data_IF_615342959851
#
_entry.id   IF_615342959851
#
_cell.length_a   1.000
_cell.length_b   1.000
_cell.length_c   1.000
_cell.angle_alpha   90.00
_cell.angle_beta   90.00
_cell.angle_gamma   90.00
#
_symmetry.space_group_name_H-M   'P 1'
#
loop_
_entity.id
_entity.type
_entity.pdbx_description
1 polymer ?
#
# COMPACT_ATOMS: atom_id res chain seq x y z
N UNK A 1 -19.94 -1.32 9.84
CA UNK A 1 -21.09 -1.60 8.39
C UNK A 1 -22.27 -1.48 8.46
N UNK A 2 -23.14 -1.64 9.65
CA UNK A 2 -24.67 -1.19 9.77
C UNK A 2 -25.25 0.03 8.93
N UNK A 3 -24.52 0.64 9.59
CA UNK A 3 -24.91 2.10 8.55
C UNK A 3 -24.86 1.93 6.68
N UNK A 4 -24.09 1.43 6.05
CA UNK A 4 -23.55 0.99 4.73
C UNK A 4 -24.47 0.05 4.71
N UNK A 5 -24.50 -0.96 5.36
CA UNK A 5 -25.46 -2.25 4.44
C UNK A 5 -27.27 -1.28 4.95
N UNK A 6 -27.88 -0.68 5.27
CA UNK A 6 -29.02 0.36 5.37
C UNK A 6 -29.22 1.27 4.32
N UNK A 7 -27.62 1.71 4.30
CA UNK A 7 -28.37 2.74 2.72
C UNK A 7 -27.77 2.17 1.57
N UNK A 8 -27.29 1.18 1.46
CA UNK A 8 -26.90 0.01 0.07
C UNK A 8 -28.64 -0.41 -0.26
N UNK A 9 -28.86 -1.04 0.84
CA UNK A 9 -30.45 -1.25 0.45
C UNK A 9 -31.61 -0.68 0.04
N UNK A 10 -31.18 0.61 1.04
CA UNK A 10 -32.54 1.60 0.43
C UNK A 10 -32.06 2.17 -0.81
N UNK A 11 -31.16 2.55 -1.37
CA UNK A 11 -30.85 2.99 -2.84
C UNK A 11 -31.16 1.89 -3.68
N UNK A 12 -30.97 0.15 -3.37
CA UNK A 12 -31.10 -0.43 -4.14
C UNK A 12 -32.37 -0.92 -4.55
N UNK A 13 -33.54 -0.32 -3.45
CA UNK A 13 -34.93 -0.74 -3.48
C UNK A 13 -35.26 0.55 -3.88
N UNK A 14 -34.89 1.76 -4.09
CA UNK A 14 -35.34 2.97 -4.75
C UNK A 14 -35.13 3.35 -6.27
N UNK A 15 -33.63 2.66 -6.72
CA UNK A 15 -33.21 2.37 -7.71
C UNK A 15 -33.64 1.24 -8.87
N UNK A 16 -34.10 0.08 -8.29
CA UNK A 16 -33.64 -1.14 -8.88
C UNK A 16 -32.52 -1.86 -9.14
N UNK A 17 -31.53 -1.12 -9.39
CA UNK A 17 -30.27 -1.83 -9.65
C UNK A 17 -29.45 -2.61 -7.93
N UNK A 18 -28.80 -3.68 -8.42
CA UNK A 18 -28.20 -4.12 -7.55
C UNK A 18 -26.72 -3.69 -7.66
N UNK A 19 -26.19 -3.34 -6.44
CA UNK A 19 -24.89 -2.53 -6.25
C UNK A 19 -23.86 -3.61 -5.88
N UNK A 20 -22.66 -3.88 -6.93
CA UNK A 20 -21.58 -4.80 -6.63
C UNK A 20 -20.33 -3.88 -5.49
N UNK A 21 -20.36 -3.53 -4.30
CA UNK A 21 -19.47 -2.50 -3.92
C UNK A 21 -18.44 -3.10 -2.65
N UNK A 22 -17.31 -3.17 -2.67
CA UNK A 22 -16.45 -3.89 -2.06
C UNK A 22 -16.62 -2.71 -0.44
N UNK A 23 -16.47 -3.03 0.91
CA UNK A 23 -16.28 -1.94 1.58
C UNK A 23 -14.87 -2.80 2.38
N UNK A 24 -13.73 -1.85 2.30
CA UNK A 24 -12.80 -1.57 2.76
C UNK A 24 -12.43 -0.37 3.66
N UNK A 25 -11.13 -0.21 4.14
CA UNK A 25 -10.56 0.93 5.01
C UNK A 25 -9.16 1.50 4.95
N UNK A 26 -8.77 2.11 5.03
CA UNK A 26 -7.28 2.97 4.67
C UNK A 26 -6.75 2.91 6.06
N UNK A 27 -5.47 1.92 5.81
CA UNK A 27 -4.61 1.60 6.91
C UNK A 27 -3.66 2.93 7.03
N UNK A 28 -3.93 3.72 7.94
CA UNK A 28 -3.09 5.43 7.46
C UNK A 28 -2.63 5.63 9.21
N UNK A 29 -3.24 4.65 10.10
CA UNK A 29 -2.56 5.06 11.63
C UNK A 29 -2.41 3.95 12.30
N UNK A 30 -1.11 4.12 12.88
CA UNK A 30 0.03 3.05 13.47
C UNK A 30 -1.15 2.01 14.38
N UNK A 31 -1.90 2.52 15.16
CA UNK A 31 -2.59 1.54 15.65
C UNK A 31 -3.59 0.23 14.72
N UNK A 32 -4.12 1.13 13.56
CA UNK A 32 -4.61 0.70 12.64
C UNK A 32 -3.96 -0.64 11.59
N UNK A 33 -2.69 -0.44 11.33
CA UNK A 33 -1.85 -1.43 11.13
C UNK A 33 -1.42 -2.70 12.16
N UNK A 34 -1.20 -2.32 13.39
CA UNK A 34 -1.04 -2.97 14.27
C UNK A 34 -2.22 -4.60 14.92
N UNK A 35 -3.10 -3.75 14.60
CA UNK A 35 -4.73 -4.61 15.12
C UNK A 35 -5.62 -4.41 13.46
N UNK A 36 -4.62 -4.77 12.57
CA UNK A 36 -5.28 -5.09 11.28
C UNK A 36 -6.14 -6.81 10.83
N UNK A 37 -5.58 -7.54 11.93
CA UNK A 37 -6.60 -9.01 11.61
C UNK A 37 -8.47 -8.28 12.26
N UNK A 38 -7.90 -7.91 13.39
CA UNK A 38 -9.55 -6.81 13.76
C UNK A 38 -10.42 -6.35 12.49
N UNK A 39 -9.64 -5.49 11.66
CA UNK A 39 -10.30 -4.76 10.59
C UNK A 39 -10.46 -6.20 9.15
N UNK A 40 -9.56 -6.76 9.19
CA UNK A 40 -9.99 -7.76 8.51
C UNK A 40 -11.00 -8.83 8.66
N UNK A 41 -11.58 -8.54 9.95
CA UNK A 41 -12.98 -9.39 9.95
C UNK A 41 -14.58 -8.74 8.99
N UNK A 42 -14.13 -7.29 9.23
CA UNK A 42 -15.27 -6.32 8.20
C UNK A 42 -14.75 -5.76 7.43
N UNK A 43 -13.88 -5.80 6.94
CA UNK A 43 -12.99 -4.94 5.76
C UNK A 43 -12.64 -6.15 4.44
N UNK A 44 -13.24 -5.53 3.30
CA UNK A 44 -13.11 -6.33 2.30
C UNK A 44 -11.62 -6.21 1.07
N UNK A 45 -11.19 -4.83 1.58
CA UNK A 45 -10.09 -4.66 0.95
C UNK A 45 -9.38 -3.84 1.88
N UNK A 46 -7.66 -3.22 1.82
CA UNK A 46 -7.01 -2.60 2.84
C UNK A 46 -6.64 -1.47 1.60
N UNK A 47 -6.32 0.29 1.94
CA UNK A 47 -5.38 0.72 1.34
C UNK A 47 -4.55 1.89 2.12
N UNK A 48 -3.26 1.48 2.05
CA UNK A 48 -2.06 2.08 2.89
C UNK A 48 -2.26 3.42 2.38
N UNK A 49 -2.98 4.11 3.31
CA UNK A 49 -2.58 5.87 3.32
C UNK A 49 -1.25 6.31 3.45
N UNK A 50 -0.38 6.10 3.03
CA UNK A 50 1.54 6.25 3.28
C UNK A 50 1.92 7.72 4.00
N UNK A 51 1.01 8.64 3.26
CA UNK A 51 1.17 9.76 3.35
C UNK A 51 1.44 10.15 4.96
N UNK A 52 0.05 9.71 5.68
CA UNK A 52 -0.52 9.74 6.84
C UNK A 52 -0.04 8.71 7.80
N UNK A 53 0.51 7.55 7.58
CA UNK A 53 1.37 6.54 8.29
C UNK A 53 2.67 7.22 7.95
N UNK A 54 3.37 7.27 7.13
CA UNK A 54 4.45 8.32 7.66
C UNK A 54 4.91 9.41 8.31
N UNK A 55 3.81 10.51 8.55
CA UNK A 55 3.31 11.59 9.40
C UNK A 55 3.67 10.22 11.09
N UNK A 56 2.89 9.49 10.61
CA UNK A 56 2.48 8.80 12.19
C UNK A 56 3.61 8.33 13.39
N UNK A 57 3.95 7.61 12.06
CA UNK A 57 5.59 7.02 11.99
C UNK A 57 6.85 7.60 12.68
N UNK A 58 6.80 8.86 11.58
CA UNK A 58 8.42 9.74 11.83
C UNK A 58 7.80 10.44 13.09
N UNK A 59 6.75 10.82 13.94
CA UNK A 59 6.27 11.95 14.12
C UNK A 59 6.42 13.22 13.49
N UNK A 60 5.84 13.22 12.25
CA UNK A 60 6.40 14.59 11.35
C UNK A 60 5.16 14.75 11.05
N UNK A 61 4.65 16.24 11.48
CA UNK A 61 3.70 16.97 10.29
C UNK A 61 4.54 17.20 9.52
N UNK A 62 3.85 17.03 7.94
CA UNK A 62 4.81 16.85 6.58
C UNK A 62 4.68 18.58 6.22
N UNK A 63 3.52 19.66 6.44
CA UNK A 63 3.68 20.91 6.31
C UNK A 63 4.64 21.62 7.04
N UNK A 64 5.13 20.92 8.60
CA UNK A 64 6.05 21.71 8.96
C UNK A 64 7.79 21.33 8.68
N UNK A 65 7.69 19.97 8.53
CA UNK A 65 8.87 19.48 8.36
C UNK A 65 9.58 19.75 6.66
N UNK A 66 9.04 20.01 6.08
CA UNK A 66 9.51 19.76 4.05
C UNK A 66 10.04 21.43 3.96
N UNK A 67 9.83 22.43 4.80
CA UNK A 67 10.13 23.50 4.45
C UNK A 67 10.97 24.12 6.05
N UNK A 68 11.31 23.14 7.21
CA UNK A 68 11.82 23.60 8.08
C UNK A 68 12.98 22.69 8.58
N UNK A 69 13.70 21.53 8.64
CA UNK A 69 14.40 21.03 8.86
C UNK A 69 14.86 19.74 8.22
N UNK A 70 13.74 18.95 7.22
CA UNK A 70 14.07 18.12 6.70
C UNK A 70 15.09 17.93 5.50
N UNK A 71 15.49 19.28 4.77
CA UNK A 71 16.44 19.53 4.22
C UNK A 71 17.57 19.00 4.72
N UNK A 72 17.70 20.27 6.15
CA UNK A 72 18.99 19.66 7.10
C UNK A 72 19.30 18.35 7.52
N UNK A 73 18.65 17.58 7.72
CA UNK A 73 18.48 16.46 8.17
C UNK A 73 18.94 15.39 6.57
N UNK A 74 18.51 15.97 5.45
CA UNK A 74 19.03 15.23 4.48
C UNK A 74 20.58 15.48 4.18
N UNK A 75 20.87 16.58 4.14
CA UNK A 75 22.20 17.08 4.42
C UNK A 75 23.60 16.62 5.13
N UNK A 76 22.63 16.45 6.42
CA UNK A 76 23.54 15.81 7.67
C UNK A 76 23.67 14.44 7.57
N UNK A 77 23.00 13.89 6.61
CA UNK A 77 22.62 11.86 6.24
C UNK A 77 21.81 11.36 7.67
N UNK A 78 21.19 12.35 8.13
CA UNK A 78 20.60 11.92 9.54
C UNK A 78 19.26 10.76 8.92
N UNK A 79 18.90 11.53 7.67
CA UNK A 79 17.87 10.60 7.16
C UNK A 79 17.89 10.83 5.65
N UNK A 80 18.68 9.58 5.05
CA UNK A 80 19.02 9.34 3.44
C UNK A 80 18.13 10.39 2.20
N UNK A 81 16.68 9.89 2.64
CA UNK A 81 16.08 10.99 1.31
C UNK A 81 14.62 11.39 1.86
N UNK A 82 14.01 12.37 1.53
CA UNK A 82 12.21 12.57 1.75
C UNK A 82 11.40 10.97 2.00
N UNK A 83 11.39 10.85 2.99
CA UNK A 83 9.98 9.99 3.43
C UNK A 83 8.97 9.54 3.03
N UNK A 84 8.35 11.02 2.52
CA UNK A 84 6.87 11.55 1.86
C UNK A 84 6.95 11.38 0.36
N UNK A 85 8.58 11.36 -0.32
CA UNK A 85 8.10 11.24 -1.80
C UNK A 85 8.76 9.26 -2.16
N UNK A 86 9.83 9.11 -1.22
CA UNK A 86 9.89 7.30 -1.19
C UNK A 86 9.53 6.64 0.60
N UNK A 87 9.40 5.38 0.23
CA UNK A 87 8.50 5.12 1.40
C UNK A 87 9.95 4.64 2.31
N UNK A 88 10.09 5.13 3.61
CA UNK A 88 10.96 4.53 4.44
C UNK A 88 10.23 2.89 4.42
N UNK A 89 11.11 1.75 3.97
CA UNK A 89 11.18 0.89 4.07
C UNK A 89 11.72 0.12 5.56
N UNK A 90 12.39 0.72 6.53
CA UNK A 90 12.54 -0.12 7.74
C UNK A 90 11.48 0.29 9.03
N UNK A 91 11.08 1.48 9.35
CA UNK A 91 9.81 2.13 10.07
C UNK A 91 9.14 1.70 9.02
N UNK A 92 8.31 2.49 8.23
CA UNK A 92 6.94 2.49 7.67
C UNK A 92 6.42 1.44 7.13
N UNK A 93 7.39 0.72 5.94
CA UNK A 93 7.41 -0.46 5.51
C UNK A 93 7.49 -1.80 6.34
N UNK A 94 7.97 -1.96 7.77
CA UNK A 94 7.88 -2.62 9.10
C UNK A 94 6.32 -3.03 9.26
N UNK A 95 5.76 -1.42 9.48
CA UNK A 95 4.25 -1.87 9.45
C UNK A 95 3.67 -2.22 8.47
N UNK A 96 3.37 -1.43 7.22
CA UNK A 96 2.62 -2.62 6.31
C UNK A 96 3.04 -3.76 6.52
N UNK A 97 4.40 -4.55 6.82
CA UNK A 97 4.48 -6.30 6.60
C UNK A 97 3.55 -6.85 7.81
N UNK A 98 3.54 -5.88 9.08
CA UNK A 98 2.97 -6.52 10.08
C UNK A 98 1.53 -6.22 9.69
N UNK A 99 0.51 -5.41 9.22
CA UNK A 99 -0.27 -5.61 8.77
C UNK A 99 -0.96 -6.16 7.40
N UNK A 100 -0.16 -6.41 6.24
CA UNK A 100 -0.04 -7.42 5.79
C UNK A 100 -0.67 -9.31 5.97
N UNK A 101 0.31 -9.37 7.06
CA UNK A 101 0.24 -10.42 7.63
C UNK A 101 -0.74 -10.88 8.46
N UNK A 102 -1.31 -9.65 8.99
CA UNK A 102 -2.28 -10.03 10.54
C UNK A 102 -3.52 -9.81 9.57
N UNK A 103 -3.85 -9.03 8.42
CA UNK A 103 -4.96 -8.81 7.66
C UNK A 103 -4.74 -10.10 6.89
N UNK A 104 -3.82 -10.83 6.41
CA UNK A 104 -4.01 -12.02 5.36
C UNK A 104 -4.65 -13.32 6.26
N UNK A 105 -3.74 -13.74 7.57
CA UNK A 105 -4.17 -14.36 8.66
C UNK A 105 -5.63 -14.58 8.60
N UNK A 106 -6.33 -13.39 9.06
CA UNK A 106 -7.93 -13.55 8.95
C UNK A 106 -8.63 -13.79 7.84
N UNK A 107 -7.80 -13.50 6.61
CA UNK A 107 -8.64 -13.22 4.82
C UNK A 107 -7.12 -13.63 3.93
N UNK A 108 -7.07 -14.48 3.50
CA UNK A 108 -5.78 -15.39 2.91
C UNK A 108 -6.06 -14.05 1.46
N UNK A 109 -6.86 -14.45 0.84
CA UNK A 109 -6.82 -13.50 -0.49
C UNK A 109 -7.58 -12.13 -0.15
N UNK A 110 -7.10 -11.26 1.03
CA UNK A 110 -7.58 -9.90 1.29
C UNK A 110 -6.84 -9.10 0.56
N UNK A 111 -7.43 -8.12 -0.47
CA UNK A 111 -7.52 -7.08 -1.47
C UNK A 111 -6.32 -6.41 -0.89
N UNK A 112 -4.93 -5.67 -0.81
CA UNK A 112 -4.10 -4.93 -0.29
C UNK A 112 -3.85 -4.35 -1.18
N UNK A 113 -3.80 -2.78 -1.05
CA UNK A 113 -2.86 -2.03 -1.67
C UNK A 113 -2.27 -0.32 -1.14
N UNK A 114 -1.91 0.34 -2.25
CA UNK A 114 -1.38 1.91 -1.08
C UNK A 114 -1.52 2.48 -2.45
N UNK A 115 -2.08 4.22 -1.57
CA UNK A 115 -2.13 5.11 -2.59
C UNK A 115 -1.48 6.28 -1.62
N UNK A 116 -1.42 6.91 -2.37
CA UNK A 116 -0.63 8.33 -2.07
C UNK A 116 0.65 8.48 -3.06
N UNK A 117 1.42 9.48 -2.76
CA UNK A 117 3.01 9.95 -3.48
C UNK A 117 4.20 8.50 -4.11
N UNK A 118 4.24 7.59 -3.16
CA UNK A 118 4.98 6.48 -2.78
C UNK A 118 4.09 5.65 -3.74
N UNK A 119 3.06 5.64 -3.66
CA UNK A 119 2.55 4.75 -5.40
C UNK A 119 2.61 4.62 -6.56
N UNK A 120 3.33 6.37 -6.89
CA UNK A 120 4.27 6.33 -8.27
C UNK A 120 5.73 6.27 -8.19
N UNK A 121 6.33 6.09 -7.21
CA UNK A 121 8.36 6.17 -6.73
C UNK A 121 8.38 4.94 -7.01
N UNK A 122 9.40 4.34 -8.35
CA UNK A 122 10.18 2.91 -8.67
C UNK A 122 10.68 1.95 -7.37
N UNK A 123 11.06 3.03 -6.22
CA UNK A 123 11.88 2.31 -5.57
C UNK A 123 10.54 1.49 -4.47
N UNK A 124 9.66 2.58 -3.44
CA UNK A 124 8.18 2.09 -3.31
C UNK A 124 7.42 0.95 -3.94
N UNK A 125 6.97 1.17 -5.24
CA UNK A 125 6.51 0.02 -6.02
C UNK A 125 7.27 -1.22 -6.01
N UNK A 126 8.75 -1.48 -6.02
CA UNK A 126 9.17 -2.48 -6.11
C UNK A 126 9.21 -3.09 -4.81
N UNK A 127 9.37 -2.40 -3.75
CA UNK A 127 8.77 -2.90 -2.22
C UNK A 127 7.76 -3.38 -2.15
N UNK A 128 6.71 -2.90 -2.40
CA UNK A 128 5.11 -3.21 -2.88
C UNK A 128 4.83 -4.55 -3.49
N UNK A 129 5.74 -4.58 -4.21
CA UNK A 129 5.68 -5.70 -4.69
C UNK A 129 6.42 -6.97 -4.10
N UNK A 130 7.42 -6.75 -3.65
CA UNK A 130 8.20 -7.75 -2.55
C UNK A 130 7.38 -8.17 -1.24
N UNK A 131 6.50 -7.19 -0.86
CA UNK A 131 5.82 -7.50 0.38
C UNK A 131 4.22 -8.09 -0.17
N UNK A 132 4.04 -8.15 -1.27
CA UNK A 132 3.15 -8.76 -1.70
C UNK A 132 1.81 -8.11 -2.28
N UNK A 133 1.48 -6.75 -2.18
CA UNK A 133 0.64 -5.75 -2.61
C UNK A 133 0.06 -5.94 -3.80
N UNK A 134 -1.69 -5.68 -3.79
CA UNK A 134 -2.10 -6.34 -5.23
C UNK A 134 -2.21 -5.31 -5.83
N UNK A 135 -1.90 -4.18 -5.51
CA UNK A 135 -2.06 -3.02 -6.42
C UNK A 135 -1.20 -1.89 -5.97
N UNK A 136 -0.94 -0.72 -6.85
CA UNK A 136 -0.33 0.52 -6.35
C UNK A 136 -1.24 1.78 -7.08
N UNK A 137 -1.46 2.44 -6.47
CA UNK A 137 -2.52 3.76 -6.80
C UNK A 137 -1.71 5.07 -6.57
N UNK A 138 -1.37 5.64 -8.41
CA UNK A 138 -0.61 6.78 -8.39
C UNK A 138 -1.40 8.26 -8.64
N UNK A 139 -1.27 9.34 -8.62
CA UNK A 139 -1.35 10.30 -9.28
C UNK A 139 -1.22 9.70 -11.04
N UNK A 140 -2.24 10.55 -11.81
CA UNK A 140 -2.67 10.44 -13.55
C UNK A 140 -1.27 10.38 -14.34
N UNK A 141 -0.42 11.58 -13.61
CA UNK A 141 0.78 11.39 -14.92
C UNK A 141 2.10 10.25 -14.14
N UNK A 142 2.00 9.80 -12.96
CA UNK A 142 2.85 8.88 -12.70
C UNK A 142 2.92 7.28 -12.64
N UNK A 143 1.20 7.44 -13.21
CA UNK A 143 0.66 5.79 -13.93
C UNK A 143 1.71 5.28 -14.57
N UNK A 144 2.26 6.11 -15.88
CA UNK A 144 3.49 4.94 -16.79
C UNK A 144 4.62 4.56 -15.87
N UNK A 145 4.78 5.40 -14.55
CA UNK A 145 6.30 5.35 -14.48
C UNK A 145 5.75 4.31 -13.30
N UNK A 146 4.50 3.90 -12.70
CA UNK A 146 4.10 2.86 -11.79
C UNK A 146 4.11 1.83 -12.68
N UNK A 147 3.68 1.31 -13.88
CA UNK A 147 3.59 0.52 -14.54
C UNK A 147 4.57 -0.04 -15.23
N UNK A 148 6.34 0.76 -15.57
CA UNK A 148 7.39 0.45 -15.85
C UNK A 148 7.91 -0.68 -14.83
N UNK A 149 7.60 0.43 -13.27
CA UNK A 149 8.29 -0.16 -12.24
C UNK A 149 7.91 -1.27 -11.77
N UNK A 150 6.50 -2.02 -11.58
CA UNK A 150 6.01 -3.09 -11.39
C UNK A 150 6.52 -3.73 -12.66
N UNK A 151 6.51 -3.51 -13.50
CA UNK A 151 7.21 -4.51 -14.91
C UNK A 151 8.87 -4.73 -14.54
N UNK A 152 9.11 -4.18 -14.00
CA UNK A 152 11.22 -4.25 -13.81
C UNK A 152 11.00 -5.10 -12.70
N UNK A 153 10.39 -4.93 -11.44
CA UNK A 153 10.87 -5.53 -10.58
C UNK A 153 9.72 -7.04 -10.75
N UNK A 154 8.79 -7.40 -11.33
CA UNK A 154 8.00 -8.87 -11.75
C UNK A 154 9.21 -9.66 -12.72
N UNK A 155 9.73 -9.02 -13.91
CA UNK A 155 10.87 -9.81 -14.61
C UNK A 155 12.12 -9.81 -13.87
N UNK A 156 12.55 -9.00 -12.87
CA UNK A 156 13.47 -9.73 -11.86
C UNK A 156 13.53 -10.57 -10.70
N UNK A 157 12.41 -10.40 -10.81
CA UNK A 157 11.79 -11.95 -9.98
C UNK A 157 11.74 -13.35 -10.94
N UNK A 158 11.54 -13.30 -12.20
CA UNK A 158 11.59 -14.40 -12.86
C UNK A 158 13.03 -14.64 -13.38
N UNK A 159 13.62 -13.57 -13.49
CA UNK A 159 15.51 -13.80 -13.82
C UNK A 159 16.04 -14.65 -12.33
N UNK A 160 15.66 -14.87 -11.50
CA UNK A 160 15.85 -15.01 -10.00
C UNK A 160 15.36 -16.40 -10.10
N UNK A 161 14.43 -17.55 -10.24
CA UNK A 161 14.30 -18.23 -10.31
C UNK A 161 14.36 -19.11 -11.18
N UNK A 162 14.70 -20.26 -11.27
CA UNK A 162 15.58 -20.93 -11.85
C UNK A 162 14.83 -21.53 -13.38
N UNK A 163 15.04 -21.35 -14.33
CA UNK A 163 14.39 -21.93 -15.15
C UNK A 163 14.32 -23.38 -14.93
N UNK A 164 13.20 -24.38 -14.80
CA UNK A 164 13.53 -25.76 -15.04
C UNK A 164 13.57 -25.64 -16.51
N UNK A 165 14.53 -26.59 -17.02
CA UNK A 165 14.85 -26.59 -18.52
C UNK A 165 14.10 -27.89 -18.30
N UNK A 166 13.13 -27.85 -19.88
CA UNK A 166 12.45 -28.51 -20.29
C UNK A 166 12.77 -29.17 -21.04
N UNK A 167 13.34 -30.47 -20.40
CA UNK A 167 14.22 -31.56 -21.62
C UNK A 167 12.87 -31.70 -22.46
N UNK A 168 13.50 -31.41 -24.26
CA UNK A 168 13.16 -31.56 -25.12
C UNK A 168 14.28 -33.20 -25.17
N UNK A 169 13.07 -34.35 -24.51
CA UNK A 169 13.57 -35.57 -25.43
C UNK A 169 13.21 -35.44 -27.43
N UNK A 170 14.40 -35.91 -28.20
CA UNK A 170 14.42 -36.33 -29.25
C UNK A 170 13.89 -37.45 -29.00
#
# INVERSE_FOLDING_TARGET
KKIYQNIKSDIEARSGIKLKINFGTMLEVVRACLTSDEFAKVAEFFSFGTNDLTQAVFSFSREDVEGKFLPEYIEKEIIKENPFESLDVRGVGSLIQIAISKGRSVKPNLEIGICGEHGGDPRSVKFCHKVGLTYVSASSHRVPIAILAAAQVALEKQMKTPKTRLDHKK
#
